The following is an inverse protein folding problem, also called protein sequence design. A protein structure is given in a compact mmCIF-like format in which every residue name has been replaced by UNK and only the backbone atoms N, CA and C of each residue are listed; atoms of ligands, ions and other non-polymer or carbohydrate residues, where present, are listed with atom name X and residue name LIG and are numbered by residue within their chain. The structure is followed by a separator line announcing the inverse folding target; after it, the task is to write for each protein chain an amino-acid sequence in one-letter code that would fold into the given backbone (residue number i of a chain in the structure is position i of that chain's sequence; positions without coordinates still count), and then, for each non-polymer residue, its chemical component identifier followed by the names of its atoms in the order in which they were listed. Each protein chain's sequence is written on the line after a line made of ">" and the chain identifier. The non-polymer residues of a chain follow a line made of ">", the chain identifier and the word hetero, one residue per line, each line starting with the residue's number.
data_IF_667890708446
#
_entry.id   IF_667890708446
#
_cell.length_a   1.000
_cell.length_b   1.000
_cell.length_c   1.000
_cell.angle_alpha   90.00
_cell.angle_beta   90.00
_cell.angle_gamma   90.00
#
_symmetry.space_group_name_H-M   'P 1'
#
loop_
_entity.id
_entity.type
_entity.pdbx_description
1 polymer ?
#
# COMPACT_ATOMS: atom_id res chain seq x y z
N UNK A 1 -3.72 -8.68 -22.04
CA UNK A 1 -5.26 -7.50 -22.28
C UNK A 1 -5.26 -6.77 -21.33
N UNK A 2 -5.89 -7.33 -19.69
CA UNK A 2 -5.83 -7.00 -18.78
C UNK A 2 -5.10 -6.18 -18.27
N UNK A 3 -3.52 -6.84 -18.39
CA UNK A 3 -2.44 -6.37 -17.68
C UNK A 3 -2.49 -4.76 -18.18
N UNK A 4 -2.34 -4.70 -19.89
CA UNK A 4 -2.11 -3.69 -20.37
C UNK A 4 -2.75 -2.28 -19.55
N UNK A 5 -4.25 -2.66 -19.94
CA UNK A 5 -5.32 -1.96 -19.83
C UNK A 5 -5.48 -1.32 -18.26
N UNK A 6 -4.54 -2.19 -17.68
CA UNK A 6 -4.12 -1.95 -16.18
C UNK A 6 -3.43 -0.99 -16.09
N UNK A 7 -2.23 -1.14 -16.57
CA UNK A 7 -0.84 -0.37 -16.99
C UNK A 7 -1.46 1.33 -17.12
N UNK A 8 -2.44 1.51 -18.08
CA UNK A 8 -2.50 3.05 -18.61
C UNK A 8 -3.38 3.27 -17.46
N UNK A 9 -4.48 2.83 -17.01
CA UNK A 9 -4.98 2.68 -15.84
C UNK A 9 -4.83 3.62 -14.60
N UNK A 10 -3.47 2.26 -13.70
CA UNK A 10 -2.69 2.78 -13.25
C UNK A 10 -2.00 3.36 -13.13
N UNK A 11 -1.16 4.21 -14.14
CA UNK A 11 -0.67 5.57 -14.42
C UNK A 11 -1.20 6.66 -14.48
N UNK A 12 -2.38 6.55 -14.66
CA UNK A 12 -3.36 7.56 -14.81
C UNK A 12 -3.76 7.80 -13.27
N UNK A 13 -3.79 6.49 -12.54
CA UNK A 13 -4.70 6.85 -10.96
C UNK A 13 -3.53 7.65 -10.26
N UNK A 14 -2.02 7.01 -10.67
CA UNK A 14 -1.08 7.33 -9.63
C UNK A 14 -1.10 9.15 -9.93
N UNK A 15 -0.91 9.49 -11.54
CA UNK A 15 -0.65 10.49 -11.87
C UNK A 15 -1.70 11.65 -11.06
N UNK A 16 -2.67 11.21 -11.13
CA UNK A 16 -4.22 11.89 -10.26
C UNK A 16 -4.37 11.91 -8.88
N UNK A 17 -3.47 10.83 -8.48
CA UNK A 17 -3.23 11.04 -6.97
C UNK A 17 -2.25 12.20 -6.92
N UNK A 18 -1.26 12.46 -7.77
CA UNK A 18 -0.51 13.46 -7.51
C UNK A 18 -0.79 14.53 -7.99
N UNK A 19 -1.43 15.07 -8.35
CA UNK A 19 -2.61 16.48 -8.43
C UNK A 19 -2.39 17.61 -7.69
N UNK A 20 -1.67 18.85 -8.16
CA UNK A 20 -1.13 19.49 -6.93
C UNK A 20 -2.70 20.20 -6.30
N UNK A 21 -4.27 19.94 -7.13
CA UNK A 21 -5.69 20.31 -6.47
C UNK A 21 -5.51 18.85 -5.49
N UNK A 22 -5.53 19.15 -4.20
CA UNK A 22 -6.06 18.11 -3.24
C UNK A 22 -7.18 16.72 -3.42
N UNK A 23 -8.28 17.94 -3.47
CA UNK A 23 -9.75 17.18 -3.66
C UNK A 23 -9.54 16.35 -5.28
N UNK A 24 -9.08 16.63 -6.28
CA UNK A 24 -8.74 15.70 -7.26
C UNK A 24 -7.92 14.46 -6.79
N UNK A 25 -6.68 14.29 -6.37
CA UNK A 25 -5.63 13.58 -5.74
C UNK A 25 -7.00 12.57 -4.48
N UNK A 26 -7.40 13.35 -4.01
CA UNK A 26 -8.04 12.63 -2.85
C UNK A 26 -9.55 11.62 -3.32
N UNK A 27 -10.07 12.31 -4.66
CA UNK A 27 -11.04 11.26 -5.12
C UNK A 27 -10.62 10.77 -6.12
N UNK A 28 -9.20 10.61 -6.37
CA UNK A 28 -8.10 9.45 -7.26
C UNK A 28 -8.25 8.34 -6.38
N UNK A 29 -7.64 8.70 -5.53
CA UNK A 29 -7.04 7.77 -4.06
C UNK A 29 -8.34 6.82 -3.74
N UNK A 30 -9.46 7.46 -3.16
CA UNK A 30 -10.46 6.84 -2.96
C UNK A 30 -11.36 6.08 -4.26
N UNK A 31 -11.10 6.25 -4.84
CA UNK A 31 -11.57 5.89 -6.43
C UNK A 31 -10.50 4.29 -6.78
N UNK A 32 -9.17 4.21 -6.49
CA UNK A 32 -8.50 3.22 -6.16
C UNK A 32 -8.51 2.41 -5.54
N UNK A 33 -8.88 2.72 -4.28
CA UNK A 33 -9.13 1.94 -2.95
C UNK A 33 -10.26 1.49 -3.22
N UNK A 34 -11.25 1.78 -3.59
CA UNK A 34 -12.59 0.80 -3.74
C UNK A 34 -12.64 0.34 -5.02
N UNK A 35 -11.92 0.55 -6.02
CA UNK A 35 -11.68 -0.38 -7.15
C UNK A 35 -10.27 -1.95 -6.41
N UNK A 36 -9.45 -1.73 -6.01
CA UNK A 36 -8.50 -2.12 -4.84
C UNK A 36 -9.33 -3.74 -4.59
N UNK A 37 -10.34 -2.74 -3.45
CA UNK A 37 -10.81 -3.44 -2.13
C UNK A 37 -12.00 -4.46 -2.81
N UNK A 38 -12.26 -4.23 -4.39
CA UNK A 38 -13.21 -4.84 -4.89
C UNK A 38 -12.37 -5.99 -5.81
N UNK A 39 -11.25 -5.65 -6.39
CA UNK A 39 -10.22 -6.85 -7.14
C UNK A 39 -9.61 -7.62 -6.10
N UNK A 40 -9.28 -7.49 -4.78
CA UNK A 40 -8.75 -8.23 -4.02
C UNK A 40 -9.69 -9.06 -3.25
N UNK A 41 -11.25 -9.10 -3.38
CA UNK A 41 -12.28 -10.14 -3.03
C UNK A 41 -11.76 -11.34 -3.74
N UNK A 42 -11.23 -11.06 -5.23
CA UNK A 42 -11.27 -12.35 -6.29
C UNK A 42 -9.78 -13.18 -5.76
N UNK A 43 -10.17 -14.42 -5.77
CA UNK A 43 -8.66 -15.57 -5.43
C UNK A 43 -7.73 -14.77 -6.92
N UNK A 44 -6.27 -14.93 -6.18
CA UNK A 44 -5.55 -14.65 -7.08
C UNK A 44 -5.09 -16.29 -7.51
N UNK A 45 -4.50 -16.32 -8.82
CA UNK A 45 -4.03 -17.40 -9.42
C UNK A 45 -2.43 -17.41 -9.49
N UNK A 46 -1.91 -18.57 -9.07
CA UNK A 46 -0.76 -18.57 -8.27
C UNK A 46 0.41 -18.28 -9.60
N UNK A 47 0.21 -17.99 -10.66
CA UNK A 47 1.22 -17.28 -11.86
C UNK A 47 0.51 -16.28 -12.55
N UNK A 48 -0.16 -15.62 -11.74
CA UNK A 48 -0.70 -14.35 -11.96
C UNK A 48 -0.67 -13.36 -10.63
N UNK A 49 0.17 -12.27 -10.79
CA UNK A 49 0.63 -11.29 -9.75
C UNK A 49 0.15 -9.78 -10.19
N UNK A 50 -1.58 -10.10 -10.06
CA UNK A 50 -2.04 -8.57 -10.61
C UNK A 50 -2.45 -8.28 -9.62
N UNK A 51 -2.82 -8.32 -7.82
CA UNK A 51 -2.98 -7.78 -7.07
C UNK A 51 -1.88 -6.63 -7.21
N UNK A 52 -0.17 -7.10 -7.20
CA UNK A 52 0.59 -6.12 -6.87
C UNK A 52 0.24 -5.14 -8.05
N UNK A 53 -0.09 -5.29 -9.18
CA UNK A 53 -0.19 -4.87 -10.20
C UNK A 53 -0.98 -3.21 -9.95
N UNK A 54 -2.29 -3.58 -9.17
CA UNK A 54 -3.85 -2.71 -8.69
C UNK A 54 -2.86 -2.12 -7.99
N UNK A 55 -1.84 -2.61 -7.06
CA UNK A 55 -1.66 -1.70 -5.39
C UNK A 55 -0.02 -1.17 -5.78
N UNK A 56 0.48 -1.09 -6.91
CA UNK A 56 0.98 -0.52 -7.74
C UNK A 56 0.92 1.22 -7.58
N UNK A 57 -0.16 1.92 -8.30
CA UNK A 57 -0.36 3.73 -7.67
C UNK A 57 -0.12 3.86 -6.39
N UNK A 58 -0.42 2.88 -5.31
CA UNK A 58 -0.47 3.73 -4.08
C UNK A 58 0.81 3.78 -3.61
N UNK A 59 1.64 2.78 -3.77
CA UNK A 59 3.68 3.22 -3.91
C UNK A 59 4.19 4.00 -4.49
N UNK A 60 3.22 4.26 -5.59
CA UNK A 60 4.32 5.45 -6.77
C UNK A 60 3.29 7.05 -5.62
N UNK A 61 2.04 7.13 -5.26
CA UNK A 61 1.75 8.29 -4.38
C UNK A 61 2.07 8.37 -2.92
N UNK A 62 2.46 7.36 -2.48
CA UNK A 62 3.22 7.28 -1.12
C UNK A 62 4.74 8.26 -1.42
N UNK A 63 5.55 7.56 -2.04
CA UNK A 63 6.80 8.22 -2.49
C UNK A 63 6.73 9.76 -2.85
N UNK A 64 5.84 9.91 -4.03
CA UNK A 64 6.17 11.08 -4.48
C UNK A 64 5.41 12.62 -4.17
N UNK A 65 4.15 11.89 -3.13
CA UNK A 65 3.88 12.71 -2.70
C UNK A 65 4.20 14.03 -1.67
N UNK A 66 4.42 15.21 -1.75
CA UNK A 66 4.71 15.91 -0.87
C UNK A 66 3.49 16.34 0.14
N UNK A 67 2.12 16.13 -0.39
CA UNK A 67 1.31 16.39 0.36
C UNK A 67 0.93 15.51 1.98
N UNK A 68 1.23 16.20 2.93
CA UNK A 68 0.97 14.91 4.42
C UNK A 68 -0.32 14.46 4.41
N UNK A 69 -1.62 14.98 3.95
CA UNK A 69 -2.71 14.44 3.79
C UNK A 69 -2.66 13.54 2.90
N UNK A 70 -2.41 13.59 1.59
CA UNK A 70 -2.71 12.82 0.80
C UNK A 70 -1.35 11.18 0.98
N UNK A 71 -0.55 11.55 1.89
CA UNK A 71 0.23 10.28 1.87
C UNK A 71 -0.11 9.50 3.20
N UNK A 72 -0.98 10.21 4.53
CA UNK A 72 -1.75 9.83 5.51
C UNK A 72 -3.09 9.37 4.74
N UNK A 73 -3.74 9.51 3.93
CA UNK A 73 -4.85 8.58 3.46
C UNK A 73 -4.97 7.89 2.43
N UNK A 74 -3.15 7.41 1.81
CA UNK A 74 -2.58 6.66 1.53
C UNK A 74 -2.49 5.27 2.25
N UNK A 75 -1.89 5.56 3.69
CA UNK A 75 -1.58 4.71 4.54
C UNK A 75 -3.13 3.79 5.40
N UNK A 76 -3.96 4.86 5.35
CA UNK A 76 -5.23 4.87 5.58
C UNK A 76 -6.02 4.01 4.76
N UNK A 77 -6.21 4.14 3.49
CA UNK A 77 -6.21 3.20 2.39
C UNK A 77 -5.61 1.83 2.60
N UNK A 78 -4.66 1.05 2.94
CA UNK A 78 -3.41 0.40 3.09
C UNK A 78 -4.29 -0.10 4.12
N UNK A 79 -4.29 -0.12 5.59
CA UNK A 79 -4.75 -0.25 6.60
C UNK A 79 -6.20 -0.92 6.40
N UNK A 80 -7.36 -0.58 5.95
CA UNK A 80 -8.57 -0.77 5.83
C UNK A 80 -8.12 -1.61 4.64
N UNK A 81 -8.08 -1.72 3.43
CA UNK A 81 -7.12 -3.05 2.74
C UNK A 81 -7.12 -4.15 3.36
N UNK A 82 -6.18 -3.84 4.07
CA UNK A 82 -5.59 -5.16 5.07
C UNK A 82 -6.45 -5.76 5.76
N UNK A 83 -7.39 -4.89 6.52
CA UNK A 83 -8.42 -5.78 7.35
C UNK A 83 -9.54 -5.80 7.11
N UNK A 84 -10.02 -5.30 5.45
CA UNK A 84 -10.84 -6.07 5.12
C UNK A 84 -10.67 -7.64 3.77
N UNK A 85 -9.47 -7.68 3.79
CA UNK A 85 -9.13 -8.73 2.68
C UNK A 85 -7.85 -9.50 2.94
N UNK A 86 -7.58 -9.65 4.48
CA UNK A 86 -6.33 -9.92 5.39
C UNK A 86 -6.29 -11.82 4.76
N UNK A 87 -7.21 -12.57 4.28
CA UNK A 87 -6.56 -13.69 3.85
C UNK A 87 -6.42 -13.92 2.49
N UNK A 88 -7.04 -12.59 1.35
CA UNK A 88 -6.98 -13.06 -0.04
C UNK A 88 -5.71 -12.35 -0.40
N UNK A 89 -5.53 -11.52 0.27
CA UNK A 89 -3.90 -10.74 0.16
C UNK A 89 -2.89 -11.93 -0.35
N UNK A 90 -2.08 -11.87 -1.44
CA UNK A 90 -1.36 -12.62 -1.84
C UNK A 90 -0.09 -12.22 -2.29
N UNK A 91 0.03 -12.07 -3.61
CA UNK A 91 0.99 -10.95 -3.95
C UNK A 91 1.26 -9.99 -3.96
N UNK A 92 -0.36 -9.19 -3.68
CA UNK A 92 -0.48 -7.54 -2.98
C UNK A 92 -0.14 -7.29 -1.47
N UNK A 93 0.37 -8.75 -0.74
CA UNK A 93 1.21 -8.32 0.42
C UNK A 93 2.73 -7.72 0.24
N UNK A 94 3.59 -7.68 -0.96
CA UNK A 94 4.28 -7.11 -1.50
C UNK A 94 4.24 -5.89 -1.80
N UNK A 95 3.20 -5.26 -2.12
CA UNK A 95 3.01 -3.73 -2.33
C UNK A 95 2.44 -3.25 -1.02
N UNK A 96 1.49 -4.11 0.15
CA UNK A 96 1.53 -3.34 1.22
C UNK A 96 2.68 -3.10 2.37
N UNK A 97 3.32 -3.82 2.39
CA UNK A 97 4.78 -3.88 2.95
C UNK A 97 5.40 -2.78 1.81
N UNK A 98 5.60 -2.57 0.85
CA UNK A 98 6.16 -1.72 0.11
C UNK A 98 5.64 -0.42 0.44
N UNK A 99 4.39 -0.10 0.29
CA UNK A 99 4.14 1.16 1.23
C UNK A 99 4.13 1.59 2.62
N UNK A 100 4.06 0.77 3.27
CA UNK A 100 4.27 0.72 4.49
C UNK A 100 5.77 0.98 5.06
N UNK A 101 6.96 0.54 4.35
CA UNK A 101 8.35 0.75 4.16
C UNK A 101 8.48 2.35 3.98
N UNK A 102 7.94 2.85 2.37
CA UNK A 102 7.93 3.98 2.17
C UNK A 102 7.78 4.89 3.37
N UNK A 103 6.95 4.44 3.86
CA UNK A 103 6.13 5.58 4.89
C UNK A 103 7.23 5.52 6.21
N UNK A 104 7.77 4.60 6.70
CA UNK A 104 9.01 4.20 7.95
C UNK A 104 9.60 5.29 7.59
N UNK A 105 10.26 5.82 6.17
CA UNK A 105 10.95 6.66 6.01
C UNK A 105 10.68 8.42 6.30
N UNK A 106 9.27 8.49 6.17
CA UNK A 106 8.73 9.66 6.36
C UNK A 106 9.24 11.22 7.13
N UNK A 107 9.17 12.35 6.60
CA UNK A 107 9.58 13.32 7.59
C UNK A 107 8.15 13.68 8.82
N UNK A 108 7.46 13.07 8.64
CA UNK A 108 6.35 13.79 9.60
C UNK A 108 5.95 11.79 10.28
N UNK A 109 6.75 12.66 11.80
CA UNK A 109 6.52 11.02 12.96
C UNK A 109 5.01 10.79 13.30
N UNK A 110 4.36 11.00 12.64
CA UNK A 110 3.17 10.44 12.71
C UNK A 110 2.83 9.68 12.17
N UNK A 111 3.01 9.76 10.21
CA UNK A 111 3.16 8.86 9.49
C UNK A 111 3.49 7.70 9.43
N UNK A 112 5.24 7.43 10.35
CA UNK A 112 5.95 6.94 10.43
C UNK A 112 5.03 5.50 11.39
N UNK A 113 4.54 6.59 12.37
CA UNK A 113 3.74 5.97 13.80
C UNK A 113 2.62 5.24 13.07
N UNK A 114 2.07 5.73 12.01
CA UNK A 114 0.24 5.24 11.62
C UNK A 114 1.11 3.94 10.97
N UNK A 115 2.06 3.75 10.30
CA UNK A 115 2.81 2.66 9.64
C UNK A 115 3.00 1.70 10.55
N UNK A 116 4.05 1.96 11.58
CA UNK A 116 4.80 1.01 12.59
C UNK A 116 3.63 0.54 13.10
N UNK A 117 2.64 1.15 13.73
CA UNK A 117 1.30 0.76 14.65
C UNK A 117 0.47 -0.35 13.51
N UNK A 118 0.31 -0.63 12.16
CA UNK A 118 -0.28 -1.13 11.40
C UNK A 118 0.70 -2.73 11.65
N UNK A 119 2.03 -2.12 10.84
CA UNK A 119 2.79 -3.47 10.97
C UNK A 119 2.94 -4.23 12.67
N UNK A 120 2.87 -3.36 13.26
CA UNK A 120 3.14 -4.08 14.96
C UNK A 120 1.56 -4.94 15.08
N UNK A 121 0.36 -4.56 14.90
CA UNK A 121 -0.91 -5.48 14.90
C UNK A 121 -0.64 -6.36 14.34
N UNK A 122 -0.34 -6.49 12.72
CA UNK A 122 -0.01 -7.43 11.77
C UNK A 122 0.83 -8.70 12.44
N UNK A 123 1.58 -8.18 13.09
CA UNK A 123 2.64 -9.32 13.56
C UNK A 123 1.86 -9.67 14.75
N UNK A 124 1.81 -9.29 15.66
CA UNK A 124 0.46 -9.20 17.09
C UNK A 124 -0.54 -10.42 16.70
N UNK A 125 -1.12 -9.88 15.21
CA UNK A 125 -2.36 -10.50 15.48
C UNK A 125 -2.75 -11.55 14.58
N UNK A 126 -1.73 -11.68 13.65
CA UNK A 126 -1.97 -12.56 12.08
C UNK A 126 -0.75 -12.69 11.80
N UNK A 127 0.37 -12.92 12.72
CA UNK A 127 1.70 -13.50 11.90
C UNK A 127 0.99 -14.55 11.01
N UNK A 128 0.14 -15.71 11.82
CA UNK A 128 0.06 -16.84 10.63
C UNK A 128 -0.21 -16.78 9.23
N UNK A 129 -0.85 -15.84 8.92
CA UNK A 129 -0.84 -15.70 7.31
C UNK A 129 0.09 -14.59 6.85
N UNK A 130 1.30 -14.16 7.43
CA UNK A 130 2.32 -13.19 7.28
C UNK A 130 3.44 -14.43 7.08
N UNK A 131 3.43 -15.32 7.30
CA UNK A 131 4.92 -16.52 7.41
C UNK A 131 4.73 -16.90 5.58
N UNK A 132 4.47 -16.50 4.99
CA UNK A 132 4.43 -17.04 3.78
C UNK A 132 5.48 -15.98 2.95
N UNK A 133 5.23 -14.94 3.34
CA UNK A 133 5.43 -13.01 3.33
C UNK A 133 6.28 -12.72 4.01
N UNK A 134 7.30 -13.89 4.76
CA UNK A 134 7.58 -13.30 5.61
C UNK A 134 9.73 -12.19 5.04
N UNK A 135 9.81 -12.31 4.59
CA UNK A 135 10.82 -11.54 3.52
C UNK A 135 10.70 -10.23 2.97
N UNK A 136 9.27 -10.01 2.75
CA UNK A 136 8.71 -9.00 3.06
C UNK A 136 8.48 -8.15 4.19
N UNK A 137 7.89 -8.83 5.46
CA UNK A 137 7.64 -8.24 6.69
C UNK A 137 8.99 -7.89 7.03
N UNK A 138 10.40 -8.59 7.07
CA UNK A 138 11.62 -8.65 7.54
C UNK A 138 11.96 -7.38 7.26
N UNK A 139 12.17 -7.18 6.00
CA UNK A 139 12.10 -5.88 4.80
C UNK A 139 11.74 -4.33 5.42
N UNK A 140 10.45 -4.99 5.57
CA UNK A 140 9.58 -3.75 6.06
C UNK A 140 10.20 -3.26 7.90
N UNK A 141 10.03 -3.98 8.81
CA UNK A 141 10.58 -3.59 10.08
C UNK A 141 12.47 -3.51 9.83
N UNK A 142 12.91 -3.99 8.77
CA UNK A 142 14.22 -3.05 8.74
C UNK A 142 14.51 -1.85 8.19
N UNK A 143 13.14 -1.45 7.79
CA UNK A 143 13.06 0.10 6.78
C UNK A 143 13.20 1.18 8.21
N UNK A 144 12.20 0.56 9.19
CA UNK A 144 11.53 1.25 10.08
C UNK A 144 12.74 1.71 11.58
N UNK A 145 13.80 0.80 11.38
CA UNK A 145 14.97 0.42 11.84
C UNK A 145 16.07 1.45 11.24
N UNK A 146 16.40 1.58 9.64
CA UNK A 146 17.05 2.09 9.24
C UNK A 146 16.87 3.45 9.54
N UNK A 147 15.52 4.20 9.23
CA UNK A 147 15.05 5.54 9.59
C UNK A 147 15.26 6.54 10.75
N UNK A 148 15.14 5.47 11.90
CA UNK A 148 15.82 5.75 13.04
C UNK A 148 17.25 5.99 13.77
N UNK A 149 18.09 6.14 12.35
CA UNK A 149 19.61 5.69 12.10
C UNK A 149 19.88 7.55 11.85
N UNK A 150 19.25 7.96 11.23
CA UNK A 150 19.43 9.20 10.79
C UNK A 150 19.17 9.97 11.73
#
# INVERSE_FOLDING_TARGET
>A
IWSNVWGVLGDNFAQAGLHPNPRVAMYAIDSLRQLSVKFLTKDELRDFNFQRLFLKPFEVIMRESRDRDIRELVLQCVDMMIRARLQNLRSGWKSMFSVLSIAAADQEVDICRQAFDTVLRLTQEHFDVLVFDFTELVNCLLAFVASTSE
#
